data_IF_767731995463
#
_entry.id   IF_767731995463
#
_cell.length_a   1.000
_cell.length_b   1.000
_cell.length_c   1.000
_cell.angle_alpha   90.00
_cell.angle_beta   90.00
_cell.angle_gamma   90.00
#
_symmetry.space_group_name_H-M   'P 1'
#
loop_
_entity.id
_entity.type
_entity.pdbx_description
1 polymer ?
#
# COMPACT_ATOMS: atom_id res chain seq x y z
N UNK A 1 42.46 15.96 -11.62
CA UNK A 1 41.87 14.83 -12.22
C UNK A 1 41.62 13.60 -11.37
N UNK A 2 40.60 13.46 -11.06
CA UNK A 2 40.82 12.16 -10.02
C UNK A 2 40.70 10.90 -11.36
N UNK A 3 41.10 9.97 -10.89
CA UNK A 3 41.63 8.52 -11.78
C UNK A 3 40.82 7.65 -11.00
N UNK A 4 39.81 7.11 -11.78
CA UNK A 4 38.42 6.07 -11.39
C UNK A 4 39.30 4.50 -10.85
N UNK A 5 39.10 4.17 -9.73
CA UNK A 5 39.77 3.17 -9.09
C UNK A 5 39.14 2.02 -10.19
N UNK A 6 38.43 1.68 -10.82
CA UNK A 6 37.94 1.18 -11.62
C UNK A 6 38.72 0.59 -13.04
N UNK A 7 39.76 1.57 -13.23
CA UNK A 7 40.74 1.12 -14.37
C UNK A 7 42.06 0.77 -13.44
N UNK A 8 42.32 0.35 -12.54
CA UNK A 8 43.54 0.30 -12.22
C UNK A 8 43.97 -1.48 -11.79
N UNK A 9 44.55 -1.67 -12.59
CA UNK A 9 44.78 -3.20 -12.29
C UNK A 9 46.10 -3.68 -11.43
N UNK A 10 45.02 -4.38 -10.26
CA UNK A 10 45.67 -4.99 -9.08
C UNK A 10 47.25 -5.56 -8.79
N UNK A 11 48.30 -5.27 -8.43
CA UNK A 11 49.43 -5.58 -8.07
C UNK A 11 49.46 -6.94 -8.26
N UNK A 12 48.83 -7.96 -7.70
CA UNK A 12 48.64 -8.89 -6.77
C UNK A 12 47.89 -9.74 -8.12
N UNK A 13 48.14 -11.18 -8.33
CA UNK A 13 47.17 -12.10 -9.29
C UNK A 13 45.75 -12.48 -8.79
N UNK A 14 45.14 -11.59 -8.02
CA UNK A 14 44.05 -11.69 -7.39
C UNK A 14 42.95 -11.21 -9.16
N UNK A 15 41.83 -11.57 -9.12
CA UNK A 15 40.86 -11.45 -9.88
C UNK A 15 40.06 -10.22 -9.19
N UNK A 16 39.27 -9.65 -10.11
CA UNK A 16 38.66 -8.21 -9.73
C UNK A 16 36.96 -8.59 -10.29
N UNK A 17 36.26 -7.85 -9.46
CA UNK A 17 34.80 -8.31 -10.12
C UNK A 17 34.16 -7.05 -10.86
N UNK A 18 33.87 -6.97 -11.79
CA UNK A 18 32.98 -6.06 -12.80
C UNK A 18 31.97 -6.38 -13.17
N UNK A 19 31.20 -4.49 -13.66
CA UNK A 19 29.41 -5.55 -13.76
C UNK A 19 29.60 -5.48 -15.02
N UNK A 20 29.37 -6.19 -16.37
CA UNK A 20 29.66 -6.55 -17.65
C UNK A 20 28.01 -6.75 -17.96
N UNK A 21 27.43 -5.16 -18.81
CA UNK A 21 26.13 -5.79 -19.52
C UNK A 21 24.69 -6.12 -18.13
N UNK A 22 24.99 -5.69 -16.83
CA UNK A 22 24.03 -5.93 -15.83
C UNK A 22 24.32 -7.32 -15.27
N UNK A 23 25.31 -8.30 -15.49
CA UNK A 23 25.72 -9.67 -14.81
C UNK A 23 27.47 -9.46 -14.05
N UNK A 24 27.25 -9.45 -12.83
CA UNK A 24 28.34 -9.71 -11.92
C UNK A 24 29.36 -10.66 -12.67
N UNK A 25 30.48 -10.46 -13.20
CA UNK A 25 31.43 -10.97 -13.94
C UNK A 25 32.74 -11.36 -12.64
N UNK A 26 33.57 -12.15 -12.35
CA UNK A 26 34.97 -12.07 -11.91
C UNK A 26 35.71 -12.23 -13.07
N UNK A 27 36.62 -10.93 -13.12
CA UNK A 27 37.43 -11.11 -13.87
C UNK A 27 39.15 -11.94 -13.46
N UNK A 28 39.48 -13.06 -13.73
CA UNK A 28 40.71 -13.84 -13.05
C UNK A 28 41.84 -13.11 -14.17
N UNK A 29 42.62 -12.54 -13.80
CA UNK A 29 44.18 -12.26 -14.34
C UNK A 29 44.86 -13.41 -14.19
N UNK A 30 45.02 -14.14 -15.35
CA UNK A 30 45.72 -15.28 -15.34
C UNK A 30 47.23 -14.93 -15.98
N UNK A 31 48.16 -15.38 -16.16
CA UNK A 31 49.28 -15.54 -16.38
C UNK A 31 49.09 -15.29 -18.08
N UNK A 32 48.28 -15.91 -18.91
CA UNK A 32 48.19 -15.98 -20.28
C UNK A 32 46.82 -15.42 -21.15
N UNK A 33 45.54 -14.84 -20.34
CA UNK A 33 44.62 -13.92 -20.93
C UNK A 33 43.86 -14.01 -19.36
N UNK A 34 42.76 -12.51 -19.39
CA UNK A 34 42.07 -12.29 -18.87
C UNK A 34 40.90 -13.08 -19.11
N UNK A 35 40.77 -14.42 -18.81
CA UNK A 35 39.48 -15.09 -18.96
C UNK A 35 37.90 -13.93 -17.26
N UNK A 36 37.04 -14.30 -18.62
CA UNK A 36 35.75 -13.41 -17.48
C UNK A 36 34.83 -14.88 -17.28
N UNK A 37 34.85 -15.24 -16.04
CA UNK A 37 33.62 -15.84 -16.16
C UNK A 37 32.41 -15.20 -15.40
N UNK A 38 31.26 -15.50 -15.57
CA UNK A 38 29.46 -15.19 -15.42
C UNK A 38 30.02 -16.07 -13.19
N UNK A 39 29.72 -14.97 -12.45
CA UNK A 39 29.69 -15.47 -11.54
C UNK A 39 28.66 -16.60 -11.38
N UNK A 40 27.78 -16.65 -11.95
CA UNK A 40 26.72 -17.71 -11.62
C UNK A 40 27.32 -18.71 -11.87
N UNK A 41 28.22 -19.14 -13.21
CA UNK A 41 28.92 -20.49 -13.25
C UNK A 41 29.57 -20.90 -12.62
N UNK A 42 30.18 -20.28 -11.64
CA UNK A 42 31.22 -20.32 -10.55
C UNK A 42 30.67 -20.79 -9.30
N UNK A 43 29.79 -20.09 -9.21
CA UNK A 43 28.99 -20.30 -7.76
C UNK A 43 28.04 -21.82 -7.69
N UNK A 44 27.54 -22.09 -9.13
CA UNK A 44 26.37 -23.00 -9.45
C UNK A 44 24.83 -22.05 -8.76
N UNK A 45 24.02 -23.01 -8.98
CA UNK A 45 22.46 -22.54 -8.55
C UNK A 45 22.65 -23.07 -6.68
N UNK A 46 22.08 -21.73 -6.06
CA UNK A 46 22.04 -21.89 -4.77
C UNK A 46 20.68 -23.11 -4.37
N UNK A 47 22.00 -24.36 -4.11
CA UNK A 47 20.65 -25.16 -3.81
C UNK A 47 20.17 -24.85 -1.84
N UNK A 48 20.29 -24.10 -1.59
CA UNK A 48 19.58 -23.97 -0.29
C UNK A 48 19.46 -22.34 0.69
N UNK A 49 18.13 -21.76 0.41
CA UNK A 49 17.86 -20.92 0.26
C UNK A 49 16.32 -20.76 0.04
N UNK A 50 15.33 -20.73 1.27
CA UNK A 50 14.23 -20.36 1.17
C UNK A 50 13.92 -19.18 0.43
N UNK A 51 12.90 -19.28 -0.68
CA UNK A 51 12.71 -17.66 -1.70
C UNK A 51 10.89 -17.32 -1.32
N UNK A 52 10.58 -18.06 -0.02
CA UNK A 52 9.32 -17.54 -0.01
C UNK A 52 9.50 -17.07 1.17
N UNK A 53 9.12 -15.44 1.57
CA UNK A 53 8.85 -14.84 2.77
C UNK A 53 8.51 -15.54 4.06
N UNK A 54 9.03 -16.13 5.16
CA UNK A 54 8.41 -17.12 6.35
C UNK A 54 6.89 -16.53 6.35
N UNK A 55 5.63 -17.28 5.80
CA UNK A 55 4.77 -17.09 6.33
C UNK A 55 4.45 -16.17 7.63
N UNK A 56 3.91 -15.32 7.53
CA UNK A 56 3.84 -14.53 8.61
C UNK A 56 3.19 -15.52 9.72
N UNK A 57 3.97 -15.42 10.59
CA UNK A 57 3.85 -16.26 11.98
C UNK A 57 2.81 -14.97 12.85
N UNK A 58 1.55 -14.95 12.64
CA UNK A 58 0.55 -14.58 13.19
C UNK A 58 0.89 -15.66 14.69
N UNK A 59 1.33 -15.21 15.67
CA UNK A 59 1.18 -14.89 17.43
C UNK A 59 -0.32 -15.94 16.89
N UNK A 60 -0.63 -16.86 16.91
CA UNK A 60 -1.94 -17.62 16.56
C UNK A 60 -2.06 -16.98 18.42
N UNK A 61 -3.54 -16.40 18.37
CA UNK A 61 -3.93 -16.09 19.67
C UNK A 61 -3.74 -16.91 20.77
N UNK A 62 -3.66 -15.86 21.72
CA UNK A 62 -3.06 -17.08 23.26
C UNK A 62 -4.31 -18.20 23.01
N UNK A 63 -4.15 -19.50 22.61
CA UNK A 63 -5.58 -19.98 22.27
C UNK A 63 -5.90 -20.82 23.26
N UNK A 64 -7.25 -19.57 23.72
CA UNK A 64 -7.83 -19.78 24.95
C UNK A 64 -8.23 -21.88 25.38
N UNK A 65 -7.44 -21.66 26.22
CA UNK A 65 -7.45 -22.90 26.63
C UNK A 65 -8.05 -23.34 28.12
N UNK A 66 -9.41 -24.57 27.58
CA UNK A 66 -10.14 -24.90 28.80
C UNK A 66 -9.40 -25.30 30.12
N UNK A 67 -9.54 -25.61 31.37
CA UNK A 67 -9.23 -26.07 32.20
C UNK A 67 -9.24 -27.58 32.30
N UNK A 68 -8.16 -28.74 31.94
CA UNK A 68 -8.39 -29.61 32.01
C UNK A 68 -9.01 -30.98 32.92
N UNK A 69 -9.10 -31.61 33.04
CA UNK A 69 -10.25 -32.78 33.51
C UNK A 69 -9.29 -33.98 34.22
N UNK A 70 -8.69 -34.18 35.49
CA UNK A 70 -8.17 -34.89 35.65
C UNK A 70 -9.27 -36.31 36.41
N UNK A 71 -9.05 -37.42 35.67
CA UNK A 71 -9.69 -38.66 35.28
C UNK A 71 -8.98 -39.51 37.05
N UNK A 72 -9.15 -39.48 38.23
CA UNK A 72 -8.35 -40.31 39.32
C UNK A 72 -9.49 -41.67 39.19
N UNK A 73 -9.10 -42.92 39.07
CA UNK A 73 -9.92 -44.07 39.45
C UNK A 73 -10.39 -44.28 40.72
N UNK A 74 -11.70 -45.60 40.15
CA UNK A 74 -12.41 -45.41 41.76
C UNK A 74 -12.06 -45.09 42.63
N UNK A 75 -12.87 -44.50 43.59
CA UNK A 75 -12.55 -44.36 45.18
C UNK A 75 -11.61 -43.08 45.37
N UNK A 76 -11.78 -42.25 44.59
CA UNK A 76 -10.69 -40.88 44.67
C UNK A 76 -11.23 -39.44 44.53
N UNK A 77 -13.08 -39.45 45.67
CA UNK A 77 -13.43 -38.75 45.40
C UNK A 77 -12.88 -37.18 46.38
N UNK A 78 -11.55 -37.43 46.54
CA UNK A 78 -11.04 -36.17 47.50
C UNK A 78 -9.80 -35.67 46.70
N UNK A 79 -9.29 -36.49 45.52
CA UNK A 79 -8.55 -36.07 44.55
C UNK A 79 -8.58 -34.80 43.80
N UNK A 80 -8.09 -33.78 43.53
CA UNK A 80 -8.25 -32.22 42.91
C UNK A 80 -8.81 -32.76 41.37
N UNK A 81 -10.17 -32.83 41.00
CA UNK A 81 -10.67 -32.92 39.74
C UNK A 81 -10.43 -32.23 38.47
N UNK A 82 -9.42 -31.16 38.86
CA UNK A 82 -9.27 -29.79 37.81
C UNK A 82 -7.45 -29.53 37.86
N UNK A 83 -7.22 -29.39 36.71
CA UNK A 83 -6.03 -28.95 36.42
C UNK A 83 -5.96 -28.05 35.70
N UNK A 84 -5.27 -26.38 36.13
CA UNK A 84 -5.23 -24.94 35.32
C UNK A 84 -3.99 -24.84 35.15
N UNK A 85 -2.92 -25.85 35.32
CA UNK A 85 -1.64 -25.38 35.25
C UNK A 85 -0.79 -24.71 33.55
N UNK A 86 -1.79 -24.75 32.67
CA UNK A 86 -2.19 -24.39 31.57
C UNK A 86 -3.24 -23.57 30.58
N UNK A 87 -4.60 -23.30 31.59
CA UNK A 87 -5.42 -22.84 31.54
C UNK A 87 -5.35 -21.06 31.46
N UNK A 88 -6.15 -20.40 30.38
CA UNK A 88 -6.34 -19.20 29.86
C UNK A 88 -7.53 -19.09 30.56
N UNK A 89 -8.80 -19.75 30.13
CA UNK A 89 -10.02 -19.48 30.58
C UNK A 89 -10.61 -19.96 32.38
N UNK A 90 -11.66 -19.40 32.93
CA UNK A 90 -12.09 -19.40 33.76
C UNK A 90 -12.51 -20.87 33.74
N UNK A 91 -13.11 -21.55 35.54
CA UNK A 91 -13.65 -22.78 35.32
C UNK A 91 -14.74 -22.93 34.52
N UNK A 92 -15.77 -21.75 35.11
CA UNK A 92 -17.02 -21.67 34.70
C UNK A 92 -17.28 -21.91 32.97
N UNK A 93 -16.67 -21.40 32.03
CA UNK A 93 -16.52 -21.22 30.89
C UNK A 93 -15.94 -22.16 30.17
N UNK A 94 -14.99 -22.99 31.22
CA UNK A 94 -14.64 -24.24 30.42
C UNK A 94 -15.00 -25.16 30.66
N UNK A 95 -16.20 -24.80 31.69
CA UNK A 95 -17.14 -26.47 32.29
C UNK A 95 -18.51 -26.04 31.35
N UNK A 96 -18.42 -24.78 30.62
CA UNK A 96 -19.82 -24.41 29.96
C UNK A 96 -19.29 -25.10 28.51
N UNK A 97 -17.98 -25.12 28.01
CA UNK A 97 -17.99 -25.06 26.75
C UNK A 97 -17.66 -26.99 26.92
N UNK A 98 -16.97 -27.43 27.90
CA UNK A 98 -17.33 -29.10 27.77
C UNK A 98 -18.62 -29.60 27.95
N UNK A 99 -19.50 -29.03 28.66
CA UNK A 99 -21.24 -29.32 28.76
C UNK A 99 -21.77 -29.25 27.54
N UNK A 100 -21.31 -28.28 26.30
CA UNK A 100 -21.59 -27.70 25.43
C UNK A 100 -21.28 -28.41 24.36
N UNK A 101 -19.87 -29.05 23.93
CA UNK A 101 -19.45 -29.55 23.07
C UNK A 101 -18.27 -30.53 23.68
N UNK A 102 -18.43 -31.13 24.54
CA UNK A 102 -17.56 -32.17 25.04
C UNK A 102 -18.13 -33.36 25.04
N UNK A 103 -19.91 -33.92 24.63
CA UNK A 103 -19.98 -34.55 23.89
C UNK A 103 -20.58 -34.53 22.64
N UNK A 104 -19.89 -35.41 21.75
CA UNK A 104 -20.94 -35.50 20.03
C UNK A 104 -22.45 -35.96 20.30
N UNK A 105 -23.19 -36.29 20.90
CA UNK A 105 -24.11 -35.69 20.76
C UNK A 105 -25.12 -33.97 21.04
N UNK A 106 -24.54 -33.10 22.09
CA UNK A 106 -24.65 -32.45 22.52
C UNK A 106 -23.72 -31.44 21.52
N UNK A 107 -22.74 -31.33 20.57
CA UNK A 107 -22.35 -30.90 19.73
C UNK A 107 -22.96 -30.94 18.15
N UNK A 108 -23.52 -32.18 17.83
CA UNK A 108 -24.62 -32.14 16.53
C UNK A 108 -25.76 -31.55 17.30
N UNK A 109 -26.10 -31.80 17.75
CA UNK A 109 -27.36 -30.89 18.72
C UNK A 109 -27.23 -29.61 18.64
N UNK A 110 -26.63 -29.12 18.37
CA UNK A 110 -26.02 -27.52 18.59
C UNK A 110 -25.61 -27.17 17.33
N UNK A 111 -24.91 -28.23 16.55
CA UNK A 111 -24.96 -27.57 15.24
C UNK A 111 -26.24 -27.61 14.28
N UNK A 112 -26.84 -28.83 14.68
CA UNK A 112 -28.17 -28.82 13.69
C UNK A 112 -29.14 -27.77 14.14
N UNK A 113 -29.19 -26.85 15.39
CA UNK A 113 -29.25 -25.52 15.97
C UNK A 113 -29.04 -24.49 14.99
N UNK A 114 -28.10 -24.29 14.73
CA UNK A 114 -27.00 -23.26 14.31
C UNK A 114 -27.54 -24.06 12.99
N UNK A 115 -27.80 -24.56 12.18
CA UNK A 115 -27.80 -24.96 11.00
C UNK A 115 -29.66 -24.48 10.55
N UNK A 116 -30.79 -24.65 11.92
CA UNK A 116 -31.86 -24.57 11.93
C UNK A 116 -31.75 -22.53 11.54
N UNK A 117 -30.99 -22.28 12.72
CA UNK A 117 -30.82 -20.54 12.65
C UNK A 117 -30.58 -20.06 11.57
N UNK A 118 -29.63 -20.80 10.71
CA UNK A 118 -28.68 -20.32 9.60
C UNK A 118 -29.99 -20.57 7.96
N UNK A 119 -31.05 -21.55 8.30
CA UNK A 119 -31.53 -21.52 7.13
C UNK A 119 -33.18 -21.10 7.36
N UNK A 120 -33.01 -20.74 8.90
CA UNK A 120 -34.56 -20.45 8.84
C UNK A 120 -34.60 -18.78 8.13
N UNK A 121 -35.15 -18.34 7.08
CA UNK A 121 -35.88 -17.37 6.84
C UNK A 121 -36.67 -16.54 7.46
N UNK A 122 -37.09 -15.33 7.08
CA UNK A 122 -37.46 -14.42 7.86
C UNK A 122 -38.58 -14.63 8.91
N UNK A 123 -39.18 -15.66 8.86
CA UNK A 123 -40.27 -16.29 9.70
C UNK A 123 -39.99 -16.38 11.31
N UNK A 124 -38.67 -17.29 11.33
CA UNK A 124 -37.69 -17.17 12.62
C UNK A 124 -37.33 -16.38 13.81
N UNK A 125 -37.01 -15.56 12.39
CA UNK A 125 -36.16 -14.08 12.75
C UNK A 125 -37.14 -13.27 13.59
N UNK A 126 -38.44 -13.30 12.83
CA UNK A 126 -39.72 -12.54 13.28
C UNK A 126 -40.14 -13.22 14.82
N UNK A 127 -40.58 -14.47 14.81
CA UNK A 127 -40.91 -15.18 16.03
C UNK A 127 -39.72 -14.87 17.58
N UNK A 128 -38.59 -14.65 16.97
CA UNK A 128 -37.70 -14.08 17.81
C UNK A 128 -37.51 -12.96 18.49
N UNK A 129 -38.28 -12.33 17.14
CA UNK A 129 -37.95 -10.55 17.49
C UNK A 129 -39.36 -10.52 18.39
N UNK A 130 -39.94 -11.18 18.18
CA UNK A 130 -41.54 -10.96 18.93
C UNK A 130 -41.09 -11.66 20.70
N UNK A 131 -40.53 -12.78 20.79
CA UNK A 131 -40.28 -13.51 22.07
C UNK A 131 -38.75 -12.37 22.91
N UNK A 132 -38.05 -11.91 21.78
CA UNK A 132 -37.12 -10.83 22.42
C UNK A 132 -37.89 -9.42 23.03
N UNK A 133 -39.24 -9.30 21.88
CA UNK A 133 -39.99 -8.36 22.27
C UNK A 133 -40.50 -8.41 23.99
N UNK A 134 -41.38 -9.67 24.05
CA UNK A 134 -41.98 -10.38 25.04
C UNK A 134 -41.30 -10.33 26.16
N UNK A 135 -39.78 -10.48 26.08
CA UNK A 135 -39.04 -10.57 27.56
C UNK A 135 -38.47 -9.47 27.92
N UNK A 136 -38.10 -8.45 26.45
CA UNK A 136 -37.77 -6.92 26.95
C UNK A 136 -38.48 -5.61 26.53
N UNK A 137 -39.97 -6.32 27.36
CA UNK A 137 -41.15 -5.44 27.42
C UNK A 137 -41.43 -4.30 26.33
N UNK A 138 -40.60 -4.86 24.59
CA UNK A 138 -40.67 -3.75 23.58
C UNK A 138 -39.65 -3.48 23.55
N UNK A 139 -38.59 -3.43 24.92
CA UNK A 139 -37.56 -2.20 23.82
C UNK A 139 -36.58 -3.08 22.87
N UNK A 140 -36.53 -3.86 22.70
CA UNK A 140 -35.71 -4.95 21.73
C UNK A 140 -36.16 -3.83 20.26
N UNK A 141 -37.38 -4.37 20.11
CA UNK A 141 -37.60 -3.19 19.03
C UNK A 141 -37.42 -1.83 18.46
N UNK A 142 -37.29 -1.18 19.98
CA UNK A 142 -37.22 -0.06 19.64
C UNK A 142 -35.78 0.37 19.96
N UNK A 143 -34.86 -0.09 20.20
CA UNK A 143 -33.13 -0.33 19.67
C UNK A 143 -33.12 -0.76 18.51
N UNK A 144 -33.90 -1.47 17.62
CA UNK A 144 -33.16 -2.12 16.33
C UNK A 144 -33.61 -0.57 15.86
N UNK A 145 -34.95 -0.10 15.98
CA UNK A 145 -35.54 1.28 15.23
C UNK A 145 -34.44 2.25 15.49
N UNK A 146 -34.13 2.55 15.95
CA UNK A 146 -32.83 3.26 16.61
C UNK A 146 -31.64 2.96 15.53
N UNK A 147 -31.26 2.22 15.43
CA UNK A 147 -30.37 1.71 14.87
C UNK A 147 -30.11 1.92 13.22
N UNK A 148 -31.51 1.42 12.86
CA UNK A 148 -31.61 1.73 11.29
C UNK A 148 -32.06 3.14 11.29
N UNK A 149 -32.58 4.08 12.07
CA UNK A 149 -32.60 5.47 11.93
C UNK A 149 -31.13 6.35 11.45
N UNK A 150 -30.16 5.27 12.46
CA UNK A 150 -28.95 6.18 12.55
C UNK A 150 -27.73 5.67 11.38
N UNK A 151 -28.40 4.74 10.74
CA UNK A 151 -27.63 4.05 9.48
C UNK A 151 -27.95 4.65 8.42
N UNK A 152 -29.09 5.39 8.18
CA UNK A 152 -29.91 5.92 7.05
C UNK A 152 -29.62 7.26 7.02
N UNK A 153 -29.44 7.92 7.96
CA UNK A 153 -28.84 9.33 8.30
C UNK A 153 -27.58 9.40 8.16
N UNK A 154 -26.68 8.53 8.37
CA UNK A 154 -25.14 8.30 7.80
C UNK A 154 -24.60 8.50 6.18
N UNK A 155 -25.60 7.48 5.68
CA UNK A 155 -25.52 7.10 4.04
C UNK A 155 -26.28 8.35 3.61
N UNK A 156 -27.22 8.96 3.96
CA UNK A 156 -28.11 10.45 3.67
C UNK A 156 -27.36 11.58 3.65
N UNK A 157 -26.12 11.94 4.36
CA UNK A 157 -24.93 12.25 4.89
C UNK A 157 -23.80 12.38 3.64
N UNK A 158 -23.53 10.99 3.00
CA UNK A 158 -22.51 10.43 2.31
C UNK A 158 -22.79 11.50 0.94
N UNK A 159 -24.20 10.55 0.75
CA UNK A 159 -24.79 11.31 -0.43
C UNK A 159 -24.78 12.87 -1.22
N UNK A 160 -25.39 13.42 -0.06
CA UNK A 160 -25.57 14.76 -0.19
C UNK A 160 -24.04 15.69 -0.66
N UNK A 161 -22.92 14.93 -0.27
CA UNK A 161 -21.11 15.35 -0.32
C UNK A 161 -20.66 15.17 -1.85
N UNK A 162 -22.02 14.28 -2.56
CA UNK A 162 -21.27 14.11 -4.26
C UNK A 162 -22.18 15.04 -5.14
N UNK A 163 -23.27 15.74 -4.93
CA UNK A 163 -24.26 16.37 -6.08
C UNK A 163 -23.86 17.55 -5.89
N UNK A 164 -22.42 18.43 -5.16
CA UNK A 164 -22.70 20.01 -4.93
C UNK A 164 -21.85 20.59 -5.48
N UNK A 165 -20.71 19.68 -6.41
CA UNK A 165 -19.90 20.87 -7.32
C UNK A 165 -19.61 20.32 -8.71
N UNK A 166 -20.64 21.17 -9.69
CA UNK A 166 -20.54 21.44 -10.93
C UNK A 166 -20.45 22.23 -11.26
N UNK A 167 -19.55 23.18 -11.02
CA UNK A 167 -18.49 24.57 -11.13
C UNK A 167 -17.53 24.25 -12.75
N UNK A 168 -17.86 25.14 -13.80
CA UNK A 168 -17.04 25.01 -14.57
C UNK A 168 -15.47 24.70 -14.46
N UNK A 169 -15.20 25.38 -13.44
CA UNK A 169 -13.69 25.11 -12.59
C UNK A 169 -13.81 23.36 -12.57
N UNK A 170 -14.04 22.73 -11.85
CA UNK A 170 -14.67 21.43 -11.26
C UNK A 170 -14.47 20.18 -12.88
N UNK A 171 -15.06 20.73 -14.05
CA UNK A 171 -14.78 20.18 -15.19
C UNK A 171 -13.21 20.36 -15.86
N UNK A 172 -12.88 21.94 -15.72
CA UNK A 172 -11.39 21.84 -16.44
C UNK A 172 -10.93 20.92 -15.66
N UNK A 173 -10.59 20.78 -14.15
CA UNK A 173 -9.66 19.95 -13.38
C UNK A 173 -10.17 18.59 -13.48
N UNK A 174 -11.01 18.31 -14.24
CA UNK A 174 -11.16 16.84 -14.33
C UNK A 174 -10.70 16.43 -15.95
N UNK A 175 -10.49 17.57 -16.76
CA UNK A 175 -9.88 17.32 -17.89
C UNK A 175 -8.49 16.94 -17.91
N UNK A 176 -8.27 18.14 -16.76
CA UNK A 176 -7.07 17.98 -16.66
C UNK A 176 -6.31 17.01 -15.77
N UNK A 177 -6.81 16.41 -14.57
CA UNK A 177 -6.42 14.93 -14.43
C UNK A 177 -6.64 13.96 -15.37
N UNK A 178 -7.58 13.88 -16.24
CA UNK A 178 -7.47 12.76 -17.39
C UNK A 178 -6.61 13.20 -17.72
N UNK A 179 -5.77 14.10 -18.03
CA UNK A 179 -4.96 14.51 -19.38
C UNK A 179 -3.33 13.54 -18.51
N UNK A 180 -3.42 13.61 -17.08
CA UNK A 180 -2.11 12.98 -16.45
C UNK A 180 -2.32 11.18 -16.99
N UNK A 181 -3.50 10.67 -17.32
CA UNK A 181 -3.51 9.35 -17.64
C UNK A 181 -2.05 8.97 -19.05
N UNK A 182 -1.97 10.30 -19.70
CA UNK A 182 -1.18 9.83 -20.79
C UNK A 182 -0.09 8.98 -20.01
N UNK A 183 0.89 9.90 -19.04
CA UNK A 183 1.87 8.82 -18.58
C UNK A 183 1.58 7.45 -18.57
N UNK A 184 0.36 7.00 -18.30
CA UNK A 184 -0.14 5.32 -17.86
C UNK A 184 -0.12 4.87 -19.73
N UNK A 185 0.05 5.44 -20.26
CA UNK A 185 0.03 5.00 -21.58
C UNK A 185 -1.43 5.10 -22.49
N UNK A 186 -2.30 5.81 -21.92
CA UNK A 186 -3.80 6.15 -22.44
C UNK A 186 -3.58 7.46 -23.50
N UNK A 187 -4.26 7.03 -24.65
CA UNK A 187 -4.13 8.22 -25.92
C UNK A 187 -5.41 9.60 -25.14
N UNK A 188 -4.76 10.71 -24.95
CA UNK A 188 -5.14 11.68 -24.43
C UNK A 188 -5.41 13.17 -25.55
N UNK A 189 -4.82 12.89 -26.54
CA UNK A 189 -4.79 13.73 -27.72
C UNK A 189 -6.15 14.32 -27.40
N UNK A 190 -7.45 13.53 -27.52
CA UNK A 190 -8.58 14.35 -27.62
C UNK A 190 -8.98 15.30 -26.88
N UNK A 191 -8.21 15.05 -25.68
CA UNK A 191 -8.71 16.36 -24.29
C UNK A 191 -8.23 17.85 -24.73
N UNK A 192 -7.31 17.65 -25.69
CA UNK A 192 -6.84 19.14 -26.25
C UNK A 192 -7.80 19.97 -26.97
N UNK A 193 -8.68 19.20 -28.15
CA UNK A 193 -9.27 19.12 -28.90
C UNK A 193 -10.50 19.29 -28.04
N UNK A 194 -11.53 18.84 -26.77
CA UNK A 194 -12.47 19.22 -26.09
C UNK A 194 -12.09 20.48 -25.17
N UNK A 195 -10.98 20.50 -24.76
CA UNK A 195 -10.61 22.00 -24.56
C UNK A 195 -10.50 22.90 -25.15
N UNK A 196 -10.40 22.85 -26.38
CA UNK A 196 -10.51 23.69 -27.55
C UNK A 196 -12.28 24.88 -28.15
N UNK A 197 -12.70 23.61 -27.88
CA UNK A 197 -13.77 23.16 -28.05
C UNK A 197 -15.10 23.86 -27.07
N UNK A 198 -14.65 23.31 -25.49
CA UNK A 198 -15.43 24.20 -24.95
C UNK A 198 -15.06 25.06 -24.35
N UNK A 199 -13.96 26.14 -24.82
CA UNK A 199 -13.77 27.28 -24.52
C UNK A 199 -12.43 27.39 -23.63
N UNK A 200 -12.43 25.88 -22.50
CA UNK A 200 -11.12 26.43 -21.59
C UNK A 200 -9.73 26.33 -22.02
N UNK A 201 -9.64 26.95 -23.11
CA UNK A 201 -7.94 26.56 -24.06
C UNK A 201 -7.68 28.15 -23.33
N UNK A 202 -6.31 28.45 -22.56
CA UNK A 202 -5.36 29.26 -22.22
C UNK A 202 -4.97 30.11 -23.46
N UNK A 203 -4.89 30.67 -24.05
CA UNK A 203 -3.92 31.45 -24.95
C UNK A 203 -2.64 31.65 -24.35
N UNK A 204 -2.22 30.63 -23.77
CA UNK A 204 -0.81 30.87 -23.57
C UNK A 204 0.12 29.64 -23.82
N UNK A 205 -0.69 28.94 -24.51
CA UNK A 205 0.34 27.11 -24.95
C UNK A 205 1.22 28.03 -26.03
N UNK A 206 1.04 28.72 -26.56
CA UNK A 206 1.88 29.14 -27.89
C UNK A 206 3.03 29.79 -27.80
N UNK A 207 2.83 30.24 -26.21
CA UNK A 207 4.27 31.47 -26.10
C UNK A 207 4.96 30.96 -24.47
N UNK A 208 4.45 29.78 -24.13
CA UNK A 208 4.92 29.27 -22.51
C UNK A 208 6.07 27.97 -22.71
N UNK A 209 6.84 28.09 -23.99
CA UNK A 209 7.81 27.51 -24.27
C UNK A 209 9.32 27.99 -23.88
N UNK A 210 9.00 29.56 -23.24
CA UNK A 210 9.72 30.19 -23.05
C UNK A 210 9.62 30.63 -21.58
N UNK A 211 8.81 30.25 -20.61
CA UNK A 211 8.77 30.54 -18.93
C UNK A 211 7.87 29.52 -18.10
N UNK A 212 8.28 28.44 -18.48
CA UNK A 212 7.79 27.31 -17.71
C UNK A 212 8.46 27.25 -16.05
N UNK A 213 8.33 27.89 -15.15
CA UNK A 213 8.87 27.61 -14.41
C UNK A 213 9.64 26.84 -13.79
N UNK A 214 10.64 26.58 -13.56
CA UNK A 214 11.89 25.52 -12.79
C UNK A 214 11.08 24.60 -12.00
N UNK A 215 10.03 25.33 -11.11
CA UNK A 215 9.33 24.12 -10.14
C UNK A 215 8.19 23.71 -10.93
N UNK A 216 7.71 24.05 -11.33
CA UNK A 216 6.39 23.36 -12.54
C UNK A 216 7.11 21.82 -12.94
N UNK A 217 7.90 21.57 -13.95
CA UNK A 217 8.96 21.17 -14.68
C UNK A 217 9.33 19.72 -13.41
N UNK A 218 9.83 20.47 -12.38
CA UNK A 218 10.43 19.57 -11.25
C UNK A 218 9.02 18.66 -10.29
N UNK A 219 8.08 19.66 -10.52
CA UNK A 219 6.32 18.73 -9.69
C UNK A 219 6.34 17.76 -10.77
N UNK A 220 6.03 17.93 -11.91
CA UNK A 220 5.91 17.32 -13.32
C UNK A 220 6.99 16.05 -13.45
N UNK A 221 8.05 16.04 -13.31
CA UNK A 221 9.10 14.84 -13.37
C UNK A 221 8.69 14.11 -11.67
N UNK A 222 8.18 15.10 -10.55
CA UNK A 222 7.84 14.16 -9.54
C UNK A 222 6.57 13.09 -9.90
N UNK A 223 5.71 13.76 -10.86
CA UNK A 223 4.50 12.85 -11.14
C UNK A 223 5.17 11.41 -11.75
N UNK A 224 5.88 11.93 -12.68
CA UNK A 224 6.63 10.55 -13.58
C UNK A 224 7.18 9.93 -12.85
N UNK A 225 8.30 10.27 -12.04
CA UNK A 225 8.82 9.79 -10.83
C UNK A 225 7.61 8.83 -9.89
N UNK A 226 6.84 8.94 -9.39
CA UNK A 226 5.64 8.68 -8.85
C UNK A 226 4.75 7.31 -9.53
N UNK A 227 4.56 7.68 -10.47
CA UNK A 227 4.41 6.76 -12.18
C UNK A 227 5.14 5.27 -12.20
N UNK A 228 6.31 6.01 -12.64
CA UNK A 228 7.16 5.03 -13.05
C UNK A 228 7.21 3.68 -11.89
N UNK A 229 7.79 4.45 -10.57
CA UNK A 229 7.42 3.30 -9.29
C UNK A 229 6.33 2.77 -9.22
N UNK A 230 5.40 3.30 -9.64
CA UNK A 230 4.24 2.33 -9.38
C UNK A 230 4.23 1.50 -10.31
N UNK A 231 4.60 1.69 -11.80
CA UNK A 231 4.44 0.49 -12.91
C UNK A 231 5.92 -0.28 -12.59
N UNK A 232 7.15 -0.14 -11.87
CA UNK A 232 7.98 -0.80 -11.77
C UNK A 232 7.65 -1.93 -10.09
N UNK A 233 6.74 -1.05 -9.30
CA UNK A 233 5.97 -2.15 -7.89
C UNK A 233 4.93 -3.15 -8.50
N UNK A 234 4.08 -2.40 -9.47
CA UNK A 234 3.36 -3.45 -9.96
C UNK A 234 4.08 -4.56 -10.54
N UNK A 235 5.53 -4.71 -11.26
CA UNK A 235 5.71 -5.81 -12.21
C UNK A 235 6.56 -6.67 -11.15
N UNK A 236 7.24 -6.05 -9.75
CA UNK A 236 7.74 -7.06 -8.55
C UNK A 236 7.21 -7.20 -7.76
N UNK A 237 5.80 -6.88 -7.67
CA UNK A 237 4.86 -7.24 -6.75
C UNK A 237 3.80 -8.31 -7.15
N UNK A 238 4.20 -8.78 -8.25
CA UNK A 238 3.49 -9.81 -9.00
C UNK A 238 4.45 -11.39 -8.51
N UNK A 239 2.90 -12.01 -7.93
CA UNK A 239 3.26 -13.50 -7.86
C UNK A 239 4.60 -14.20 -7.92
N UNK A 240 6.00 -14.25 -8.33
CA UNK A 240 6.51 -15.27 -9.05
C UNK A 240 6.35 -16.57 -8.35
N UNK A 241 6.62 -17.49 -9.41
CA UNK A 241 6.77 -19.01 -8.41
C UNK A 241 8.39 -19.25 -8.92
N UNK A 242 9.35 -18.71 -9.70
CA UNK A 242 11.01 -18.75 -9.68
C UNK A 242 11.94 -17.69 -9.41
N UNK A 243 12.61 -17.23 -9.09
CA UNK A 243 13.15 -16.01 -9.32
C UNK A 243 13.78 -15.60 -10.46
N UNK A 244 13.86 -16.61 -11.32
CA UNK A 244 14.45 -16.86 -12.85
C UNK A 244 13.60 -16.33 -13.55
N UNK A 245 12.41 -16.41 -13.47
CA UNK A 245 10.83 -15.70 -14.27
C UNK A 245 10.63 -14.27 -13.82
N UNK A 246 11.46 -13.78 -13.92
CA UNK A 246 11.18 -11.70 -13.31
C UNK A 246 10.38 -11.33 -14.77
N UNK A 247 9.32 -10.93 -14.71
CA UNK A 247 8.84 -10.31 -15.51
C UNK A 247 9.40 -9.55 -16.33
N UNK A 248 9.76 -9.47 -17.90
CA UNK A 248 10.78 -8.23 -18.20
C UNK A 248 9.87 -6.91 -18.51
N UNK A 249 10.69 -5.76 -18.51
CA UNK A 249 9.90 -4.47 -18.47
C UNK A 249 9.13 -4.00 -19.03
N UNK A 250 8.08 -3.30 -19.52
CA UNK A 250 6.88 -3.03 -19.76
C UNK A 250 7.42 -1.66 -20.78
N UNK A 251 7.02 -2.24 -22.01
CA UNK A 251 7.12 -1.31 -22.86
C UNK A 251 6.59 0.57 -22.60
N UNK A 252 5.48 0.67 -21.88
CA UNK A 252 5.38 1.74 -21.05
C UNK A 252 6.33 2.30 -19.83
N UNK A 253 7.19 1.47 -19.15
CA UNK A 253 8.24 1.56 -17.85
C UNK A 253 9.06 2.37 -18.95
N UNK A 254 9.92 1.45 -19.94
CA UNK A 254 10.54 2.17 -20.37
C UNK A 254 10.61 3.42 -21.54
N UNK A 255 9.56 3.28 -21.83
CA UNK A 255 9.01 4.89 -22.53
C UNK A 255 9.02 6.24 -21.84
N UNK A 256 8.60 5.73 -20.75
CA UNK A 256 8.51 7.14 -19.30
C UNK A 256 9.83 7.07 -18.57
N UNK A 257 10.61 6.25 -18.56
CA UNK A 257 12.14 5.99 -18.17
C UNK A 257 12.51 7.04 -19.28
N UNK A 258 12.69 6.82 -20.57
CA UNK A 258 13.42 7.42 -21.28
C UNK A 258 13.20 8.83 -21.42
N UNK A 259 11.79 9.04 -21.32
CA UNK A 259 10.95 10.85 -21.47
C UNK A 259 11.73 11.64 -20.45
N UNK A 260 12.01 11.03 -19.07
CA UNK A 260 12.32 11.24 -17.67
C UNK A 260 13.84 11.51 -18.25
N UNK A 261 14.17 10.58 -17.87
CA UNK A 261 15.67 10.98 -18.75
C UNK A 261 15.73 12.12 -19.41
N UNK A 262 15.41 11.79 -20.61
CA UNK A 262 15.68 13.12 -21.58
C UNK A 262 15.41 15.06 -21.03
N UNK A 263 13.85 14.91 -20.35
CA UNK A 263 13.28 16.08 -19.41
C UNK A 263 14.81 16.57 -18.33
N UNK A 264 15.46 15.34 -17.91
CA UNK A 264 16.48 16.09 -16.36
C UNK A 264 18.06 16.28 -17.60
N UNK A 265 18.07 15.67 -18.95
CA UNK A 265 19.57 16.06 -19.31
C UNK A 265 18.53 17.51 -20.30
N UNK A 266 17.91 17.53 -20.30
CA UNK A 266 17.21 19.02 -20.96
C UNK A 266 17.45 20.25 -19.92
N UNK A 267 17.07 19.67 -18.68
CA UNK A 267 17.01 20.64 -17.73
C UNK A 267 18.21 21.08 -17.35
N UNK A 268 19.27 20.44 -17.43
CA UNK A 268 20.96 20.27 -16.73
C UNK A 268 21.24 21.15 -17.60
N UNK A 269 21.18 21.27 -18.97
CA UNK A 269 21.82 21.99 -20.32
C UNK A 269 20.51 23.15 -20.42
N UNK A 270 20.26 23.31 -19.57
CA UNK A 270 19.03 24.66 -20.42
C UNK A 270 18.89 25.30 -18.98
N UNK A 271 19.32 25.21 -18.03
CA UNK A 271 19.38 25.54 -16.43
C UNK A 271 21.26 25.75 -16.24
N UNK A 272 22.03 25.09 -16.79
CA UNK A 272 23.10 25.22 -16.44
C UNK A 272 23.25 25.16 -14.88
N UNK A 273 22.64 24.20 -13.79
CA UNK A 273 22.80 24.31 -12.58
C UNK A 273 23.62 23.01 -12.19
N UNK A 274 24.16 22.80 -11.48
CA UNK A 274 25.00 21.67 -10.24
C UNK A 274 23.72 21.26 -10.28
N UNK A 275 23.65 19.37 -9.55
CA UNK A 275 23.02 18.96 -9.01
C UNK A 275 22.30 19.07 -7.85
N UNK A 276 23.60 20.15 -7.13
CA UNK A 276 23.48 20.29 -5.55
C UNK A 276 22.77 21.34 -5.23
N UNK A 277 22.33 22.33 -6.85
CA UNK A 277 21.52 23.30 -6.38
C UNK A 277 20.44 23.83 -6.94
N UNK A 278 19.83 22.62 -7.78
CA UNK A 278 18.65 21.68 -8.12
C UNK A 278 17.67 21.47 -6.60
N UNK A 279 16.61 22.42 -6.74
CA UNK A 279 15.52 22.36 -5.54
C UNK A 279 15.47 22.75 -4.57
N UNK A 280 17.12 23.03 -3.55
CA UNK A 280 17.23 23.76 -2.50
C UNK A 280 17.36 25.72 -2.89
N UNK A 281 16.10 25.50 -2.84
CA UNK A 281 15.72 26.74 -2.59
C UNK A 281 15.25 27.41 -1.41
N UNK A 282 15.47 28.16 -0.18
CA UNK A 282 14.87 28.40 1.04
C UNK A 282 12.91 28.40 0.88
N UNK A 283 12.46 28.55 -0.07
CA UNK A 283 11.05 28.36 -0.18
C UNK A 283 10.82 26.99 -0.27
N UNK A 284 10.96 26.37 -0.92
CA UNK A 284 10.65 24.46 -1.28
C UNK A 284 11.27 24.21 0.18
N UNK A 285 11.94 24.25 1.06
CA UNK A 285 11.94 23.73 1.88
C UNK A 285 11.27 24.11 3.33
N UNK A 286 10.62 25.62 3.20
CA UNK A 286 9.60 25.87 4.28
C UNK A 286 8.43 25.28 3.86
N UNK A 287 8.15 25.46 2.45
CA UNK A 287 6.95 24.68 1.42
C UNK A 287 6.81 23.31 2.00
N UNK A 288 7.63 22.54 2.07
CA UNK A 288 7.92 21.18 1.87
C UNK A 288 8.25 20.69 3.72
N UNK A 289 8.24 21.51 4.53
CA UNK A 289 8.52 21.62 6.16
C UNK A 289 7.03 22.25 6.51
N UNK A 290 6.02 22.61 5.91
CA UNK A 290 4.73 23.05 5.69
C UNK A 290 4.60 24.51 6.54
N UNK A 291 5.86 25.29 6.23
CA UNK A 291 5.59 26.95 6.61
C UNK A 291 5.60 27.18 5.35
N UNK A 292 4.13 27.94 5.52
CA UNK A 292 3.91 28.78 4.29
C UNK A 292 4.03 30.09 4.82
N UNK A 293 4.99 30.83 3.78
CA UNK A 293 5.65 32.27 4.19
C UNK A 293 3.97 33.28 3.47
N UNK A 294 3.01 33.03 3.43
CA UNK A 294 2.43 33.37 3.42
C UNK A 294 1.79 33.90 4.61
N UNK A 295 0.92 33.00 5.78
CA UNK A 295 0.37 33.36 7.07
C UNK A 295 1.36 34.47 7.93
N UNK A 296 2.69 33.78 7.95
CA UNK A 296 2.91 35.09 8.61
C UNK A 296 3.30 36.41 8.37
N UNK A 297 3.00 37.00 7.46
CA UNK A 297 3.20 38.28 6.64
C UNK A 297 2.21 38.61 7.34
N UNK A 298 1.01 38.20 7.64
CA UNK A 298 -0.56 38.56 7.95
C UNK A 298 -0.63 38.53 9.46
N UNK A 299 -0.27 38.09 10.20
CA UNK A 299 0.23 38.27 11.73
C UNK A 299 1.08 39.35 11.82
N UNK A 300 2.51 39.98 11.49
CA UNK A 300 2.60 41.26 11.46
C UNK A 300 2.21 42.64 10.91
N UNK A 301 1.61 42.22 10.45
CA UNK A 301 0.48 43.48 9.73
C UNK A 301 -1.06 43.67 10.60
N UNK A 302 -1.60 42.64 11.50
CA UNK A 302 -2.29 42.79 12.58
C UNK A 302 -1.36 43.43 13.49
N UNK A 303 -0.33 43.52 13.81
CA UNK A 303 0.28 44.27 14.98
C UNK A 303 0.53 45.73 14.68
N UNK A 304 1.14 45.56 13.92
CA UNK A 304 1.78 47.28 13.20
C UNK A 304 0.36 48.29 12.91
N UNK A 305 -0.85 48.29 12.37
CA UNK A 305 -2.10 49.00 12.52
C UNK A 305 -2.24 48.91 13.41
N UNK A 306 -1.89 48.40 14.72
CA UNK A 306 -2.54 49.21 16.21
C UNK A 306 -1.20 49.95 16.85
N UNK A 307 -0.37 50.79 16.08
CA UNK A 307 0.07 52.39 16.64
C UNK A 307 -0.09 53.30 16.41
#
# INVERSE_FOLDING_TARGET
>A
MSKKLTTEVPKWPLGYIDNHEGAVALNLVTSTEAAKIPLGDLIGKIEAGHTGLLTNFEDAFPALTPSSYLNYEPFASFAPMYDTTWATMNQRDSELLTQTYGDRENAADIFQLRQMVVDSGGYFLELFDNMLNTLTDGEHSRVIDTLETSEKETLEALEKNNERETTPTSFSKLLDDISTLENIGIDTSFIEEIKADCGFSNPTTQNAAMMMIPEEEIERNGYMIQDLTYLQNQRLTRTITNLADVPQISDAELELSSRLATNFQQQIIQFNVAPNEIGVTPHIIHNAIGVNDEDDYDILREFMDDV
#
